data_IF_834943663941
#
_entry.id   IF_834943663941
#
_cell.length_a   1.000
_cell.length_b   1.000
_cell.length_c   1.000
_cell.angle_alpha   90.00
_cell.angle_beta   90.00
_cell.angle_gamma   90.00
#
_symmetry.space_group_name_H-M   'P 1'
#
loop_
_entity.id
_entity.type
_entity.pdbx_description
1 polymer ?
#
# COMPACT_ATOMS: atom_id res chain seq x y z
N UNK A 1 13.54 -0.34 -2.43
CA UNK A 1 14.54 -0.65 -1.23
C UNK A 1 15.44 -1.37 -2.43
N UNK A 2 16.66 -1.10 -1.55
CA UNK A 2 17.87 -2.19 -1.77
C UNK A 2 18.43 -2.70 -0.78
N UNK A 3 18.87 -3.57 -0.60
CA UNK A 3 19.85 -4.24 0.55
C UNK A 3 20.60 -5.06 -0.37
N UNK A 4 22.35 -5.08 0.38
CA UNK A 4 22.71 -6.99 -0.04
C UNK A 4 22.27 -7.52 0.97
N UNK A 5 22.59 -8.90 0.38
CA UNK A 5 21.84 -10.29 1.33
C UNK A 5 22.96 -11.08 1.26
N UNK A 6 24.01 -11.77 1.50
CA UNK A 6 24.85 -12.66 1.87
C UNK A 6 24.32 -13.84 2.31
N UNK A 7 24.66 -14.86 1.43
CA UNK A 7 24.76 -16.56 1.57
C UNK A 7 26.19 -17.31 1.98
N UNK A 8 25.72 -17.74 3.10
CA UNK A 8 27.34 -18.67 3.49
C UNK A 8 26.94 -19.97 2.76
N UNK A 9 28.28 -20.50 2.11
CA UNK A 9 28.07 -21.22 1.59
C UNK A 9 29.31 -22.19 1.19
N UNK A 10 30.02 -23.22 1.10
CA UNK A 10 30.79 -24.43 1.36
C UNK A 10 32.57 -23.81 1.01
N UNK A 11 32.24 -22.61 -0.23
CA UNK A 11 33.07 -22.01 -1.22
C UNK A 11 33.19 -20.91 -0.53
N UNK A 12 32.39 -20.29 0.40
CA UNK A 12 32.57 -19.19 1.22
C UNK A 12 31.07 -18.16 1.10
N UNK A 13 31.44 -16.71 1.50
CA UNK A 13 30.47 -15.75 1.60
C UNK A 13 30.13 -15.26 -0.40
N UNK A 14 28.69 -15.37 -0.47
CA UNK A 14 28.09 -15.44 -2.22
C UNK A 14 27.08 -14.11 -1.58
N UNK A 15 27.67 -13.10 -1.90
CA UNK A 15 26.60 -11.70 -1.97
C UNK A 15 26.04 -11.61 -3.03
N UNK A 16 24.44 -11.39 -2.88
CA UNK A 16 23.57 -10.70 -3.70
C UNK A 16 23.05 -9.58 -3.49
N UNK A 17 22.48 -8.46 -4.96
CA UNK A 17 21.19 -7.89 -4.58
C UNK A 17 19.81 -8.09 -4.57
N UNK A 18 19.29 -7.87 -3.65
CA UNK A 18 17.64 -7.60 -3.27
C UNK A 18 17.27 -6.70 -2.85
N UNK A 19 16.47 -6.57 -4.15
CA UNK A 19 15.65 -4.89 -4.63
C UNK A 19 13.86 -5.47 -4.41
N UNK A 20 13.55 -4.92 -3.64
CA UNK A 20 12.03 -4.16 -3.76
C UNK A 20 11.83 -3.00 -4.63
N UNK A 21 10.79 -2.75 -5.67
CA UNK A 21 10.63 -2.18 -6.43
C UNK A 21 8.65 -2.03 -6.18
N UNK A 22 8.15 -0.92 -6.50
CA UNK A 22 6.67 -0.47 -6.34
C UNK A 22 6.71 0.73 -7.38
N UNK A 23 5.90 0.17 -8.42
CA UNK A 23 5.23 0.64 -9.41
C UNK A 23 3.91 1.06 -9.25
N UNK A 24 3.12 2.28 -10.08
CA UNK A 24 2.17 2.78 -9.78
C UNK A 24 1.66 3.92 -11.28
N UNK A 25 0.72 4.28 -11.68
CA UNK A 25 0.07 5.09 -12.86
C UNK A 25 -0.33 6.69 -11.78
N UNK A 26 -0.47 6.66 -10.51
CA UNK A 26 -1.06 7.63 -9.91
C UNK A 26 -2.40 7.48 -10.15
N UNK A 27 -3.38 6.24 -10.91
CA UNK A 27 -4.61 6.08 -10.84
C UNK A 27 -5.32 4.88 -11.02
N UNK A 28 -4.84 4.53 -9.29
CA UNK A 28 -5.12 3.16 -8.54
C UNK A 28 -4.77 2.16 -9.12
N UNK A 29 -3.73 1.96 -10.44
CA UNK A 29 -2.88 0.80 -10.67
C UNK A 29 -1.32 0.95 -9.82
N UNK A 30 -1.44 0.19 -9.13
CA UNK A 30 -0.58 -0.36 -8.67
C UNK A 30 0.54 -1.37 -7.96
N UNK A 31 1.62 -1.98 -8.24
CA UNK A 31 2.27 -3.02 -8.25
C UNK A 31 3.26 -3.21 -7.18
N UNK A 32 3.95 -4.13 -6.91
CA UNK A 32 5.31 -4.41 -6.62
C UNK A 32 5.99 -5.99 -6.87
N UNK A 33 7.12 -5.75 -7.04
CA UNK A 33 7.96 -6.62 -7.16
C UNK A 33 8.98 -7.11 -6.65
N UNK A 34 10.10 -7.99 -6.35
CA UNK A 34 11.22 -8.34 -5.67
C UNK A 34 12.19 -8.91 -6.82
N UNK A 35 13.22 -8.36 -6.79
CA UNK A 35 14.14 -9.26 -7.70
C UNK A 35 15.50 -9.29 -7.15
N UNK A 36 16.30 -10.61 -6.89
CA UNK A 36 17.78 -11.00 -6.75
C UNK A 36 18.46 -11.33 -7.92
N UNK A 37 19.82 -10.59 -7.43
CA UNK A 37 21.08 -11.01 -8.48
C UNK A 37 22.56 -10.27 -8.21
N UNK A 38 22.91 -10.88 -8.72
CA UNK A 38 24.90 -10.55 -8.35
C UNK A 38 24.88 -8.86 -9.19
N UNK A 39 24.71 -8.66 -10.23
CA UNK A 39 24.59 -7.52 -10.88
C UNK A 39 23.24 -6.57 -9.99
N UNK A 40 23.52 -5.24 -10.21
CA UNK A 40 22.27 -4.18 -9.85
C UNK A 40 21.01 -4.53 -10.75
N UNK A 41 21.87 -3.74 -12.15
CA UNK A 41 20.82 -3.53 -13.33
C UNK A 41 19.86 -4.90 -13.36
N UNK A 42 20.57 -6.35 -13.62
CA UNK A 42 19.69 -7.39 -13.62
C UNK A 42 18.57 -7.84 -12.31
N UNK A 43 19.49 -7.75 -11.33
CA UNK A 43 18.21 -7.26 -10.00
C UNK A 43 16.77 -6.45 -10.14
N UNK A 44 17.35 -5.11 -10.46
CA UNK A 44 16.28 -4.03 -10.56
C UNK A 44 15.58 -4.45 -12.18
N UNK A 45 15.98 -4.77 -13.25
CA UNK A 45 14.66 -5.49 -13.88
C UNK A 45 14.41 -6.54 -14.08
N UNK A 46 14.55 -7.76 -13.16
CA UNK A 46 14.15 -8.64 -12.68
C UNK A 46 12.86 -8.17 -11.73
N UNK A 47 12.97 -7.61 -10.57
CA UNK A 47 12.10 -6.45 -9.63
C UNK A 47 11.17 -5.45 -10.64
N UNK A 48 11.47 -5.12 -11.61
CA UNK A 48 10.91 -4.12 -12.32
C UNK A 48 9.68 -5.16 -12.94
N UNK A 49 9.75 -5.90 -13.84
CA UNK A 49 9.32 -7.11 -14.93
C UNK A 49 7.90 -8.00 -13.60
N UNK A 50 8.50 -7.90 -12.65
CA UNK A 50 7.64 -9.11 -11.37
C UNK A 50 6.57 -7.49 -10.86
N UNK A 51 7.04 -6.44 -10.72
CA UNK A 51 6.26 -5.28 -10.05
C UNK A 51 5.24 -5.33 -11.73
N UNK A 52 5.57 -5.10 -12.48
CA UNK A 52 4.40 -4.78 -13.59
C UNK A 52 3.66 -5.97 -13.66
N UNK A 53 3.79 -6.96 -13.50
CA UNK A 53 2.75 -8.41 -13.93
C UNK A 53 1.69 -8.55 -12.22
N UNK A 54 2.66 -8.18 -11.48
CA UNK A 54 1.48 -8.08 -10.43
C UNK A 54 0.87 -6.67 -10.07
N UNK A 55 1.01 -6.11 -11.12
CA UNK A 55 -0.43 -4.48 -10.85
C UNK A 55 -2.21 -4.84 -10.77
N UNK A 56 -2.14 -4.56 -9.64
CA UNK A 56 -3.75 -4.58 -9.34
C UNK A 56 -4.35 -2.98 -9.17
N UNK A 57 -5.99 -2.84 -9.63
CA UNK A 57 -6.63 -2.03 -9.01
C UNK A 57 -6.51 -1.60 -8.07
N UNK A 58 -6.49 -0.60 -7.47
CA UNK A 58 -7.26 -0.26 -5.46
C UNK A 58 -8.00 0.99 -6.05
N UNK A 59 -9.21 0.58 -5.52
CA UNK A 59 -10.95 1.14 -5.26
C UNK A 59 -10.59 2.32 -4.46
N UNK A 60 -10.71 3.35 -4.83
CA UNK A 60 -10.90 4.86 -4.25
C UNK A 60 -11.67 5.49 -3.69
N UNK A 61 -12.00 6.14 -2.89
CA UNK A 61 -13.42 6.93 -2.82
C UNK A 61 -12.90 8.59 -3.23
N UNK A 62 -13.90 9.11 -4.35
CA UNK A 62 -13.68 10.24 -4.87
C UNK A 62 -12.21 10.69 -5.73
N UNK A 63 -11.63 8.79 -5.68
CA UNK A 63 -10.27 9.52 -6.63
C UNK A 63 -9.36 10.06 -5.53
N UNK A 64 -9.37 9.71 -4.47
CA UNK A 64 -8.47 10.55 -3.59
C UNK A 64 -7.93 9.38 -2.08
N UNK A 65 -8.82 8.95 -1.76
CA UNK A 65 -9.27 8.16 -0.02
C UNK A 65 -9.93 6.72 -0.31
N UNK A 66 -9.27 5.93 0.76
CA UNK A 66 -10.02 4.87 1.11
C UNK A 66 -11.18 4.69 1.22
N UNK A 67 -12.37 3.75 1.08
CA UNK A 67 -13.47 3.93 1.89
C UNK A 67 -14.07 3.86 2.96
N UNK A 68 -13.77 2.73 4.04
CA UNK A 68 -13.47 1.82 4.94
C UNK A 68 -12.12 2.03 6.06
N UNK A 69 -12.36 2.66 7.17
CA UNK A 69 -11.00 2.22 8.15
C UNK A 69 -10.76 0.73 8.03
N UNK A 70 -9.51 0.62 7.74
CA UNK A 70 -8.88 -1.21 7.79
C UNK A 70 -7.85 -1.05 8.63
N UNK A 71 -7.74 -2.32 8.95
CA UNK A 71 -6.78 -2.79 10.08
C UNK A 71 -6.22 -4.36 9.32
N UNK A 72 -4.92 -4.27 9.77
CA UNK A 72 -4.39 -5.49 9.38
C UNK A 72 -2.94 -5.93 10.04
N UNK A 73 -2.55 -7.10 10.31
CA UNK A 73 -1.72 -7.67 10.65
C UNK A 73 -0.42 -8.54 9.76
N UNK A 74 0.88 -8.63 9.85
CA UNK A 74 1.50 -9.74 8.87
C UNK A 74 2.34 -9.60 10.02
N UNK A 75 2.98 -11.07 10.50
CA UNK A 75 3.81 -11.51 11.47
C UNK A 75 3.98 -10.47 12.93
N UNK A 76 4.59 -9.48 13.21
CA UNK A 76 4.52 -8.75 14.12
C UNK A 76 4.49 -7.09 13.96
N UNK A 77 3.62 -6.94 12.33
CA UNK A 77 3.77 -5.74 11.85
C UNK A 77 2.01 -5.57 11.41
N UNK A 78 1.80 -4.72 12.48
CA UNK A 78 0.44 -4.28 12.41
C UNK A 78 0.28 -2.56 11.88
N UNK A 79 -0.65 -2.72 11.06
CA UNK A 79 -1.16 -1.58 10.42
C UNK A 79 -2.32 -0.86 10.61
N UNK A 80 -2.87 0.00 10.55
CA UNK A 80 -4.30 0.60 10.54
C UNK A 80 -4.14 1.71 9.82
N UNK A 81 -5.36 1.95 8.50
CA UNK A 81 -5.46 2.90 7.82
C UNK A 81 -7.27 3.70 7.95
N UNK A 82 -6.83 4.76 8.21
CA UNK A 82 -8.20 5.65 8.22
C UNK A 82 -7.99 6.20 7.13
N UNK A 83 -9.20 6.63 6.55
CA UNK A 83 -10.02 7.55 5.28
C UNK A 83 -9.74 9.02 6.28
N UNK A 84 -9.25 9.90 5.12
CA UNK A 84 -9.82 11.63 6.18
C UNK A 84 -10.24 12.36 4.92
N UNK A 85 -11.02 13.20 5.33
CA UNK A 85 -11.53 14.90 4.51
C UNK A 85 -10.38 15.21 3.58
N UNK A 86 -10.63 15.80 2.71
CA UNK A 86 -10.36 16.46 1.55
C UNK A 86 -9.21 17.03 2.23
N UNK A 87 -8.00 17.48 1.39
CA UNK A 87 -7.24 18.26 2.05
C UNK A 87 -6.26 17.87 2.90
N UNK A 88 -6.36 16.82 3.36
CA UNK A 88 -5.56 16.24 5.14
C UNK A 88 -4.01 16.08 4.67
N UNK A 89 -4.09 15.28 3.45
CA UNK A 89 -2.61 15.14 3.03
C UNK A 89 -2.47 13.48 3.36
N UNK A 90 -0.91 13.02 3.31
CA UNK A 90 -0.74 12.00 3.47
C UNK A 90 -0.04 12.05 4.56
N UNK A 91 -0.44 11.51 6.19
CA UNK A 91 0.48 11.39 7.21
C UNK A 91 0.61 9.99 7.58
N UNK A 92 1.44 9.22 7.43
CA UNK A 92 2.04 7.74 7.15
C UNK A 92 3.25 7.56 7.57
N UNK A 93 3.76 6.34 7.37
CA UNK A 93 4.69 6.02 7.31
C UNK A 93 5.74 6.05 6.59
N UNK A 94 6.92 6.75 5.81
CA UNK A 94 7.67 6.84 4.60
C UNK A 94 7.28 6.09 3.34
N UNK A 95 7.45 4.49 3.60
CA UNK A 95 7.20 3.41 2.73
C UNK A 95 5.67 3.54 2.62
N UNK A 96 4.41 3.53 3.20
CA UNK A 96 3.40 3.54 3.04
C UNK A 96 2.85 4.93 2.10
N UNK A 97 3.53 5.68 2.44
CA UNK A 97 3.69 7.47 1.67
C UNK A 97 3.65 7.26 0.34
N UNK A 98 5.41 6.09 -0.02
CA UNK A 98 5.49 6.02 -1.17
C UNK A 98 4.37 5.11 -1.96
N UNK A 99 3.83 3.96 -1.47
CA UNK A 99 2.57 3.44 -1.96
C UNK A 99 1.21 4.12 -2.24
N UNK A 100 1.09 4.82 -1.59
CA UNK A 100 -0.45 5.74 -1.16
C UNK A 100 -0.12 6.51 -2.90
N UNK A 101 0.76 7.19 -2.85
CA UNK A 101 1.27 8.32 -4.16
C UNK A 101 1.55 7.41 -5.23
N UNK A 102 1.98 6.20 -5.19
CA UNK A 102 1.82 5.40 -6.74
C UNK A 102 0.54 5.20 -7.03
N UNK A 103 -0.19 4.78 -5.97
CA UNK A 103 -2.03 4.28 -5.82
C UNK A 103 -2.78 5.86 -6.16
N UNK A 104 -2.10 6.99 -5.99
CA UNK A 104 -3.05 7.78 -6.37
C UNK A 104 -3.85 8.30 -5.20
N UNK A 105 -3.41 7.64 -4.01
CA UNK A 105 -3.84 8.23 -2.54
C UNK A 105 -4.06 9.44 -2.32
N UNK A 106 -4.74 10.70 -2.08
CA UNK A 106 -3.91 12.09 -1.72
C UNK A 106 -4.11 12.09 -0.22
N UNK A 107 -4.98 11.52 0.35
CA UNK A 107 -6.09 12.20 1.78
C UNK A 107 -5.87 10.27 2.14
N UNK A 108 -4.87 10.01 3.61
CA UNK A 108 -5.18 8.91 4.59
C UNK A 108 -4.25 9.64 5.65
N UNK A 109 -4.68 8.46 6.74
CA UNK A 109 -3.35 8.18 8.00
C UNK A 109 -3.09 6.96 7.93
N UNK A 110 -2.06 6.76 8.48
CA UNK A 110 -1.57 5.49 8.65
C UNK A 110 -0.90 5.51 9.65
N UNK A 111 -1.29 4.37 10.75
CA UNK A 111 0.08 3.83 11.84
C UNK A 111 0.60 2.71 11.90
N UNK A 112 1.49 2.35 12.25
CA UNK A 112 2.35 1.55 12.16
C UNK A 112 2.78 0.84 13.79
N UNK A 113 2.09 -0.50 13.75
CA UNK A 113 2.53 -0.97 15.35
C UNK A 113 3.13 -2.24 15.39
N UNK A 114 3.95 -2.34 16.63
CA UNK A 114 4.90 -3.43 16.57
C UNK A 114 5.96 -3.68 15.14
N UNK A 115 6.57 -4.16 14.76
CA UNK A 115 7.89 -4.33 13.78
C UNK A 115 7.69 -3.16 12.93
N UNK A 116 8.27 -2.57 12.35
CA UNK A 116 9.01 -1.39 11.62
C UNK A 116 9.76 -2.14 9.95
N UNK A 117 9.80 -3.27 9.89
CA UNK A 117 10.60 -3.96 9.20
C UNK A 117 10.00 -3.32 7.70
N UNK A 118 10.76 -2.37 6.74
CA UNK A 118 10.03 -1.96 5.57
C UNK A 118 9.42 -3.02 4.88
N UNK A 119 10.16 -3.62 4.45
CA UNK A 119 9.37 -5.05 3.71
C UNK A 119 7.96 -5.85 4.21
N UNK A 120 7.98 -5.92 5.32
CA UNK A 120 6.79 -6.43 6.10
C UNK A 120 5.68 -4.87 5.89
N UNK A 121 5.99 -3.97 6.19
CA UNK A 121 5.14 -2.76 6.18
C UNK A 121 4.71 -2.61 4.68
N UNK A 122 5.84 -2.73 3.44
CA UNK A 122 4.96 -2.63 2.27
C UNK A 122 4.31 -4.00 1.89
N UNK A 123 4.74 -5.23 2.05
CA UNK A 123 3.48 -6.55 1.99
C UNK A 123 2.03 -6.45 2.16
N UNK A 124 2.45 -5.94 3.82
CA UNK A 124 0.95 -5.53 4.69
C UNK A 124 0.05 -4.77 3.85
N UNK A 125 0.54 -3.55 3.75
CA UNK A 125 -0.17 -2.42 2.95
C UNK A 125 -0.41 -3.00 1.81
N UNK A 126 0.22 -3.58 0.50
CA UNK A 126 0.07 -4.12 -0.54
C UNK A 126 -1.63 -5.26 -0.54
N UNK A 127 -1.15 -6.00 0.42
CA UNK A 127 -2.34 -6.94 0.99
C UNK A 127 -3.94 -6.62 1.36
N UNK A 128 -3.45 -4.92 1.98
CA UNK A 128 -5.05 -4.43 2.72
C UNK A 128 -5.49 -3.39 1.19
N UNK A 129 -4.83 -2.70 0.72
CA UNK A 129 -5.21 -2.54 -0.57
C UNK A 129 -5.87 -3.45 -1.58
N UNK A 130 -4.90 -4.27 -2.05
CA UNK A 130 -5.65 -5.51 -2.90
C UNK A 130 -6.71 -6.09 -2.29
N UNK A 131 -7.16 -5.92 -1.25
CA UNK A 131 -8.07 -6.96 -0.39
C UNK A 131 -9.60 -6.68 -0.84
N UNK A 132 -9.40 -5.00 -1.36
CA UNK A 132 -10.41 -4.34 -1.56
C UNK A 132 -10.98 -3.82 -0.48
N UNK A 133 -11.43 -2.51 -0.80
CA UNK A 133 -11.95 -1.24 0.36
C UNK A 133 -13.56 -0.87 0.13
N UNK A 134 -14.14 -0.78 -1.01
CA UNK A 134 -15.36 -0.42 -1.20
C UNK A 134 -16.27 -1.24 -1.33
N UNK A 135 -17.50 -0.72 -0.68
CA UNK A 135 -18.05 -1.48 0.33
C UNK A 135 -19.15 -2.62 -0.36
N UNK A 136 -19.06 -2.16 -1.91
CA UNK A 136 -19.69 -3.45 -2.56
C UNK A 136 -18.75 -4.67 -3.16
N UNK A 137 -17.86 -4.24 -3.47
CA UNK A 137 -16.43 -4.67 -3.44
C UNK A 137 -15.90 -6.09 -2.08
N UNK A 138 -16.54 -5.49 -1.24
CA UNK A 138 -16.17 -6.61 0.40
C UNK A 138 -17.23 -6.81 0.65
N UNK A 139 -18.14 -6.95 0.34
CA UNK A 139 -19.46 -8.09 0.30
C UNK A 139 -19.20 -9.14 0.34
N UNK A 140 -18.42 -9.53 -0.98
CA UNK A 140 -17.89 -10.89 -1.26
C UNK A 140 -16.80 -11.44 -1.19
N UNK A 141 -15.96 -10.56 -0.31
CA UNK A 141 -14.53 -10.91 -0.36
C UNK A 141 -14.29 -11.93 0.40
N UNK A 142 -12.91 -12.37 0.58
CA UNK A 142 -12.47 -12.96 1.26
C UNK A 142 -12.36 -12.66 2.73
N UNK A 143 -13.18 -13.59 3.45
CA UNK A 143 -13.36 -13.02 5.12
C UNK A 143 -14.80 -12.97 5.19
N UNK A 144 -15.87 -12.54 4.07
CA UNK A 144 -16.99 -13.29 4.30
C UNK A 144 -17.95 -12.09 5.49
N UNK A 145 -17.94 -10.91 4.64
CA UNK A 145 -18.63 -9.96 5.36
C UNK A 145 -18.39 -8.64 4.58
N UNK A 146 -20.04 -8.29 4.02
CA UNK A 146 -20.11 -7.13 3.98
C UNK A 146 -19.65 -5.87 4.87
N UNK A 147 -18.60 -4.93 4.88
CA UNK A 147 -17.97 -4.01 5.90
C UNK A 147 -19.50 -2.89 5.85
N UNK A 148 -20.06 -2.82 7.00
CA UNK A 148 -20.85 -1.50 6.63
C UNK A 148 -19.60 0.09 6.65
N UNK A 149 -20.31 0.66 5.96
CA UNK A 149 -19.47 1.97 6.26
C UNK A 149 -19.70 2.98 7.45
N UNK A 150 -18.78 2.96 8.46
CA UNK A 150 -18.83 3.30 9.25
C UNK A 150 -18.93 4.60 9.21
N UNK A 151 -20.15 5.12 9.92
CA UNK A 151 -20.39 6.78 9.65
C UNK A 151 -19.23 7.62 10.63
N UNK A 152 -18.59 6.89 11.36
CA UNK A 152 -17.81 7.93 12.17
C UNK A 152 -16.44 8.35 11.22
N UNK A 153 -16.60 7.43 10.44
CA UNK A 153 -15.00 7.89 9.13
C UNK A 153 -14.31 8.93 9.13
N UNK A 154 -15.11 10.25 9.46
CA UNK A 154 -15.26 11.36 9.36
C UNK A 154 -14.68 11.81 7.36
N UNK A 155 -15.18 11.05 7.02
CA UNK A 155 -14.77 10.74 5.19
C UNK A 155 -16.14 11.89 4.71
N UNK A 156 -15.48 13.07 4.13
CA UNK A 156 -16.78 14.07 3.39
C UNK A 156 -16.54 13.68 2.15
N UNK A 157 -17.46 13.48 1.35
CA UNK A 157 -17.50 13.99 0.14
C UNK A 157 -17.00 15.50 -0.38
N UNK A 158 -16.20 15.59 -2.15
CA UNK A 158 -16.20 16.85 -2.07
C UNK A 158 -17.39 17.55 -2.07
N UNK A 159 -18.56 17.36 -2.73
CA UNK A 159 -19.59 17.80 -2.60
C UNK A 159 -20.52 18.85 -1.35
N UNK A 160 -20.10 17.59 0.01
CA UNK A 160 -20.38 18.42 0.79
C UNK A 160 -19.91 19.30 1.43
N UNK A 161 -18.65 19.12 1.04
CA UNK A 161 -17.22 20.01 1.63
C UNK A 161 -17.94 21.48 0.63
N UNK A 162 -17.53 21.70 -0.16
CA UNK A 162 -18.10 22.80 -1.05
C UNK A 162 -19.85 23.43 -0.77
N UNK A 163 -20.72 22.58 -0.24
CA UNK A 163 -21.91 22.73 0.22
C UNK A 163 -21.31 23.83 1.92
N UNK A 164 -20.59 23.68 2.37
CA UNK A 164 -20.39 23.58 3.49
C UNK A 164 -19.51 25.21 3.38
N UNK A 165 -18.65 25.31 2.73
CA UNK A 165 -17.86 26.51 2.02
C UNK A 165 -18.37 27.50 1.80
N UNK A 166 -19.93 27.29 1.01
CA UNK A 166 -20.44 27.91 -0.04
C UNK A 166 -21.86 29.06 1.30
N UNK A 167 -21.58 28.44 2.51
CA UNK A 167 -22.79 28.75 3.30
C UNK A 167 -22.17 30.13 4.52
#
# INVERSE_FOLDING_TARGET
>A
IRRRVVQQTGLGKMPRIAILVVVGNANGLVGMGEGKHINFPQAMNRAYCEAIRNMDYVERFEDRTIWTEMESKLGSTKIILRPRPIGFGLHCNPYIHQIAKAAGIKDISAKVWGSRNPINVIKLMFRMLQAGNAPVAMGNGVGGGARKLDKGTGVRGKKEVERERGR
#
